data_IF_306550590909
#
_entry.id   IF_306550590909
#
_cell.length_a   1.000
_cell.length_b   1.000
_cell.length_c   1.000
_cell.angle_alpha   90.00
_cell.angle_beta   90.00
_cell.angle_gamma   90.00
#
_symmetry.space_group_name_H-M   'P 1'
#
loop_
_entity.id
_entity.type
_entity.pdbx_description
1 polymer ?
#
# COMPACT_ATOMS: atom_id res chain seq x y z
N UNK A 1 -15.96 -13.04 3.70
CA UNK A 1 -15.11 -14.14 2.94
C UNK A 1 -14.01 -13.52 3.93
N UNK A 2 -13.38 -14.31 5.29
CA UNK A 2 -12.48 -14.16 6.28
C UNK A 2 -11.11 -14.23 5.08
N UNK A 3 -10.09 -13.55 5.46
CA UNK A 3 -8.97 -13.02 4.88
C UNK A 3 -8.44 -14.74 5.65
N UNK A 4 -7.92 -15.92 4.66
CA UNK A 4 -7.20 -16.69 5.43
C UNK A 4 -5.66 -16.13 5.70
N UNK A 5 -5.98 -16.32 7.11
CA UNK A 5 -4.28 -15.73 7.63
C UNK A 5 -2.79 -16.56 7.30
N UNK A 6 -2.66 -16.00 5.79
CA UNK A 6 -1.59 -17.20 5.35
C UNK A 6 -0.30 -17.15 6.11
N UNK A 7 0.29 -17.66 6.59
CA UNK A 7 1.88 -17.70 7.19
C UNK A 7 2.71 -18.22 5.91
N UNK A 8 4.57 -17.31 5.98
CA UNK A 8 5.20 -17.91 4.95
C UNK A 8 6.11 -17.81 5.82
N UNK A 9 7.38 -19.18 4.96
CA UNK A 9 8.62 -19.08 5.82
C UNK A 9 9.43 -18.58 4.59
N UNK A 10 10.37 -17.88 4.96
CA UNK A 10 11.62 -16.96 4.04
C UNK A 10 12.84 -17.16 4.79
N UNK A 11 14.16 -16.91 4.03
CA UNK A 11 15.15 -16.90 4.61
C UNK A 11 15.65 -15.80 4.22
N UNK A 12 16.40 -14.92 5.29
CA UNK A 12 17.27 -13.37 5.21
C UNK A 12 18.49 -14.26 4.35
N UNK A 13 19.10 -13.66 3.34
CA UNK A 13 20.43 -13.92 2.34
C UNK A 13 21.86 -13.54 3.31
N UNK A 14 21.28 -12.37 3.99
CA UNK A 14 22.32 -12.19 4.13
C UNK A 14 23.20 -12.56 5.49
N UNK A 15 22.28 -13.02 6.53
CA UNK A 15 22.57 -13.41 7.81
C UNK A 15 21.75 -14.65 8.07
N UNK A 16 20.75 -15.62 6.98
CA UNK A 16 21.11 -16.75 7.23
C UNK A 16 20.13 -17.40 7.97
N UNK A 17 19.37 -15.98 8.49
CA UNK A 17 18.05 -16.94 9.57
C UNK A 17 16.61 -17.00 8.65
N UNK A 18 15.80 -17.93 9.57
CA UNK A 18 14.92 -18.49 8.95
C UNK A 18 13.99 -17.31 9.43
N UNK A 19 12.84 -16.65 8.65
CA UNK A 19 11.40 -15.92 9.39
C UNK A 19 10.17 -16.94 8.98
N UNK A 20 9.42 -16.80 9.73
CA UNK A 20 8.05 -17.05 9.99
C UNK A 20 7.15 -16.24 9.55
N UNK A 21 6.11 -15.85 8.86
CA UNK A 21 5.26 -14.77 9.25
C UNK A 21 4.43 -14.53 8.14
N UNK A 22 2.97 -13.86 8.76
CA UNK A 22 2.07 -13.39 7.93
C UNK A 22 3.14 -12.30 7.07
N UNK A 23 2.27 -11.80 5.64
CA UNK A 23 2.86 -11.13 4.73
C UNK A 23 1.79 -10.43 4.23
N UNK A 24 1.64 -8.98 4.55
CA UNK A 24 1.09 -8.31 3.53
C UNK A 24 1.38 -7.54 2.46
N UNK A 25 0.72 -6.55 1.81
CA UNK A 25 1.08 -5.45 0.64
C UNK A 25 0.29 -4.25 1.31
N UNK A 26 1.46 -3.21 1.75
CA UNK A 26 1.20 -1.58 2.17
C UNK A 26 1.67 -1.22 0.70
N UNK A 27 1.24 -0.08 0.74
CA UNK A 27 0.51 0.58 -1.01
C UNK A 27 0.71 2.28 -0.61
N UNK A 28 1.41 2.67 -1.62
CA UNK A 28 1.71 4.50 -1.46
C UNK A 28 1.35 5.26 -2.68
N UNK A 29 0.22 5.80 -2.55
CA UNK A 29 0.23 6.70 -4.14
C UNK A 29 1.48 7.31 -4.05
N UNK A 30 2.30 8.19 -5.30
CA UNK A 30 3.45 9.40 -5.19
C UNK A 30 2.69 10.58 -4.64
N UNK A 31 3.41 10.88 -4.18
CA UNK A 31 2.96 12.60 -3.11
C UNK A 31 2.29 12.38 -1.60
N UNK A 32 1.58 10.82 -1.77
CA UNK A 32 0.50 11.10 -0.77
C UNK A 32 1.55 11.02 0.86
N UNK A 33 2.59 10.82 0.85
CA UNK A 33 3.52 11.88 1.86
C UNK A 33 3.64 12.64 2.15
N UNK A 34 3.16 13.54 1.39
CA UNK A 34 2.26 15.11 1.95
C UNK A 34 1.41 14.85 3.04
N UNK A 35 0.72 14.20 3.39
CA UNK A 35 -0.27 13.70 4.35
C UNK A 35 0.50 13.77 5.47
N UNK A 36 1.72 13.50 5.61
CA UNK A 36 2.13 13.49 6.90
C UNK A 36 2.45 15.24 8.02
N UNK A 37 1.94 15.99 7.25
CA UNK A 37 2.14 17.47 7.44
C UNK A 37 0.43 18.02 8.15
N UNK A 38 -0.39 16.94 7.81
CA UNK A 38 -1.50 17.55 7.88
C UNK A 38 -2.19 16.38 9.13
N UNK A 39 -3.03 17.03 10.38
CA UNK A 39 -3.95 16.57 11.13
C UNK A 39 -4.86 15.71 10.63
N UNK A 40 -5.79 14.37 10.74
CA UNK A 40 -6.26 13.85 10.45
C UNK A 40 -7.91 14.33 11.23
N UNK A 41 -7.46 14.76 12.29
CA UNK A 41 -8.57 15.68 12.93
C UNK A 41 -9.12 17.11 12.82
N UNK A 42 -8.02 17.65 11.74
CA UNK A 42 -8.29 18.82 11.28
C UNK A 42 -8.20 19.10 9.83
N UNK A 43 -8.12 18.38 9.51
CA UNK A 43 -8.02 18.24 7.53
C UNK A 43 -8.73 16.89 7.00
N UNK A 44 -10.22 17.25 6.90
CA UNK A 44 -11.20 15.62 6.50
C UNK A 44 -10.36 14.96 5.16
N UNK A 45 -10.56 13.66 5.06
CA UNK A 45 -9.90 12.58 3.84
C UNK A 45 -10.45 13.70 2.94
N UNK A 46 -11.93 14.35 2.56
CA UNK A 46 -11.97 14.63 1.50
C UNK A 46 -11.27 15.87 1.20
N UNK A 47 -10.82 16.94 1.84
CA UNK A 47 -10.15 18.26 1.80
C UNK A 47 -8.51 17.82 1.55
N UNK A 48 -8.29 16.74 2.10
CA UNK A 48 -6.73 16.09 1.76
C UNK A 48 -6.62 15.69 0.50
N UNK A 49 -7.64 14.89 0.19
CA UNK A 49 -7.59 13.78 -1.37
C UNK A 49 -7.71 15.33 -2.51
N UNK A 50 -8.14 16.72 -1.90
CA UNK A 50 -7.99 18.14 -2.60
C UNK A 50 -7.10 18.79 -2.44
N UNK A 51 -6.26 18.69 -1.55
CA UNK A 51 -4.64 19.05 -1.76
C UNK A 51 -4.10 18.31 -2.29
N UNK A 52 -4.05 16.74 -2.02
CA UNK A 52 -2.95 15.82 -2.77
C UNK A 52 -3.60 15.85 -4.27
N UNK A 53 -4.46 16.13 -4.85
CA UNK A 53 -4.74 16.60 -6.46
C UNK A 53 -4.22 17.50 -7.10
N UNK A 54 -3.98 18.64 -6.18
CA UNK A 54 -3.68 19.63 -6.94
C UNK A 54 -2.08 19.61 -7.02
N UNK A 55 -1.55 18.95 -5.54
CA UNK A 55 0.11 18.84 -5.82
C UNK A 55 0.66 17.76 -7.06
N UNK A 56 -0.33 16.71 -6.99
CA UNK A 56 -0.15 15.69 -8.41
C UNK A 56 -0.35 16.52 -9.53
N UNK A 57 -1.42 17.48 -10.00
CA UNK A 57 -1.13 17.61 -11.09
C UNK A 57 0.15 18.72 -11.63
N UNK A 58 1.03 19.06 -10.83
CA UNK A 58 2.00 20.19 -11.09
C UNK A 58 2.76 18.92 -11.41
N UNK A 59 2.96 18.07 -11.43
CA UNK A 59 3.84 16.90 -11.48
C UNK A 59 3.73 15.69 -12.50
N UNK A 60 2.49 15.30 -12.66
CA UNK A 60 1.53 14.38 -13.45
C UNK A 60 0.82 14.90 -14.63
N UNK A 61 1.16 15.54 -16.05
CA UNK A 61 0.09 16.28 -16.75
C UNK A 61 -0.57 14.82 -16.87
N UNK A 62 -0.68 13.65 -16.91
CA UNK A 62 -0.91 12.71 -17.61
C UNK A 62 -2.25 12.45 -16.47
N UNK A 63 -2.38 12.51 -15.70
CA UNK A 63 -2.83 12.28 -14.09
C UNK A 63 -2.92 11.06 -13.81
N UNK A 64 -1.82 10.33 -14.41
CA UNK A 64 -2.00 8.61 -13.63
C UNK A 64 -0.79 8.48 -12.75
N UNK A 65 -1.54 8.59 -11.50
CA UNK A 65 0.02 8.34 -10.47
C UNK A 65 0.41 6.93 -10.06
N UNK A 66 1.85 6.80 -9.90
CA UNK A 66 2.38 5.50 -9.66
C UNK A 66 1.62 4.94 -8.24
N UNK A 67 1.65 4.36 -7.78
CA UNK A 67 1.84 3.45 -6.51
C UNK A 67 2.98 2.68 -6.65
N UNK A 68 3.73 2.83 -4.84
CA UNK A 68 4.62 2.29 -4.79
C UNK A 68 4.11 1.21 -3.63
N UNK A 69 4.45 0.08 -3.80
CA UNK A 69 4.29 -1.25 -3.22
C UNK A 69 5.35 -2.01 -2.24
N UNK A 70 4.80 -2.19 -1.09
CA UNK A 70 5.77 -2.91 0.38
C UNK A 70 5.39 -3.74 0.64
N UNK A 71 5.93 -4.74 1.26
CA UNK A 71 6.50 -5.94 1.98
C UNK A 71 5.74 -5.52 3.48
N UNK A 72 4.75 -5.65 4.32
CA UNK A 72 4.62 -5.90 5.48
C UNK A 72 4.61 -6.92 6.10
N UNK A 73 4.74 -6.93 7.47
CA UNK A 73 4.66 -8.36 8.32
C UNK A 73 4.06 -7.88 9.51
N UNK A 74 2.88 -8.48 10.47
CA UNK A 74 2.61 -7.87 11.54
C UNK A 74 3.59 -8.66 12.67
N UNK A 75 4.31 -9.63 12.50
CA UNK A 75 5.01 -10.15 13.00
C UNK A 75 6.33 -9.75 13.27
N UNK A 76 6.73 -8.69 12.44
CA UNK A 76 7.55 -8.02 11.83
C UNK A 76 7.55 -6.82 11.70
N UNK A 77 6.97 -5.81 12.34
CA UNK A 77 6.59 -4.43 11.99
C UNK A 77 8.05 -3.55 11.16
N UNK A 78 8.98 -3.75 11.77
CA UNK A 78 10.38 -3.65 10.81
C UNK A 78 10.55 -4.15 9.53
N UNK A 79 9.76 -4.96 9.37
CA UNK A 79 9.62 -4.94 7.51
C UNK A 79 9.23 -4.83 7.19
N UNK A 80 9.84 -3.74 5.79
CA UNK A 80 9.42 -2.54 5.06
C UNK A 80 10.43 -2.42 3.50
N UNK A 81 9.93 -3.67 3.11
CA UNK A 81 11.01 -3.90 2.34
C UNK A 81 10.00 -3.61 0.39
N UNK A 82 10.45 -3.41 -0.69
CA UNK A 82 9.71 -3.20 -1.96
C UNK A 82 9.07 -4.33 -2.07
N UNK A 83 8.34 -4.53 -2.69
CA UNK A 83 7.31 -5.88 -3.30
C UNK A 83 8.46 -6.41 -4.76
N UNK A 84 8.31 -7.15 -5.30
CA UNK A 84 8.93 -7.09 -5.93
C UNK A 84 7.42 -7.25 -7.31
N UNK A 85 8.42 -7.36 -8.47
CA UNK A 85 7.52 -7.18 -9.58
C UNK A 85 6.66 -5.74 -9.96
N UNK A 86 6.61 -4.75 -8.99
CA UNK A 86 6.48 -3.31 -9.02
C UNK A 86 6.98 -3.00 -10.32
N UNK A 87 6.23 -1.83 -11.29
CA UNK A 87 7.08 -1.21 -12.40
C UNK A 87 8.88 -0.80 -12.28
N UNK A 88 9.27 -0.55 -13.11
CA UNK A 88 10.95 -0.47 -13.19
C UNK A 88 10.55 1.50 -12.26
N UNK A 89 9.88 2.26 -12.52
CA UNK A 89 10.16 3.62 -11.65
C UNK A 89 10.52 3.45 -10.28
N UNK A 90 10.42 2.27 -9.39
CA UNK A 90 10.96 2.11 -8.53
C UNK A 90 12.37 1.35 -7.83
N UNK A 91 12.64 1.40 -6.53
CA UNK A 91 14.04 0.86 -6.30
C UNK A 91 14.40 -0.63 -7.44
N UNK A 92 15.52 -0.77 -7.76
CA UNK A 92 15.73 -1.82 -8.12
C UNK A 92 16.16 -3.32 -6.94
N UNK A 93 16.18 -2.86 -5.95
CA UNK A 93 16.10 -3.49 -4.87
C UNK A 93 14.88 -3.46 -3.99
N UNK A 94 14.69 -4.87 -3.85
CA UNK A 94 12.89 -5.35 -3.44
C UNK A 94 13.69 -6.20 -2.55
N UNK A 95 12.12 -6.94 -1.75
CA UNK A 95 12.21 -8.74 -0.94
C UNK A 95 13.27 -9.51 -1.32
N UNK A 96 12.98 -9.97 -2.84
CA UNK A 96 13.82 -10.60 -3.36
C UNK A 96 15.17 -10.67 -3.18
N UNK A 97 15.72 -9.28 -3.16
CA UNK A 97 17.02 -8.83 -3.47
C UNK A 97 17.93 -9.36 -2.15
N UNK A 98 16.94 -9.49 -0.59
CA UNK A 98 17.59 -9.86 0.48
C UNK A 98 16.71 -10.57 1.01
N UNK A 99 15.94 -11.10 0.62
CA UNK A 99 15.26 -12.79 0.60
C UNK A 99 14.74 -13.40 -0.11
N UNK A 100 15.00 -14.77 0.22
CA UNK A 100 14.56 -16.08 -0.68
C UNK A 100 12.99 -16.06 -0.90
N UNK A 101 13.09 -16.61 -2.05
CA UNK A 101 11.39 -16.53 -2.22
C UNK A 101 10.53 -17.45 -0.76
N UNK A 102 9.32 -16.45 -0.53
CA UNK A 102 8.49 -16.88 0.60
C UNK A 102 7.50 -17.98 0.44
N UNK A 103 7.26 -19.56 1.12
CA UNK A 103 6.87 -20.57 0.94
C UNK A 103 5.49 -20.42 1.93
N UNK A 104 4.51 -20.70 1.23
CA UNK A 104 3.23 -21.09 2.34
C UNK A 104 3.68 -22.10 3.30
N UNK A 105 2.84 -21.89 4.69
CA UNK A 105 3.63 -23.18 5.47
C UNK A 105 2.72 -24.52 5.48
N UNK A 106 1.42 -23.88 4.52
CA UNK A 106 0.04 -25.16 4.74
C UNK A 106 0.96 -26.18 3.67
N UNK A 107 1.28 -25.63 2.40
CA UNK A 107 1.43 -26.44 1.30
C UNK A 107 3.10 -26.37 0.33
N UNK A 108 3.87 -25.58 1.42
CA UNK A 108 4.65 -25.35 0.55
C UNK A 108 4.80 -24.58 -0.77
N UNK A 109 3.84 -24.38 -1.23
CA UNK A 109 3.90 -23.44 -2.38
C UNK A 109 4.56 -22.27 -2.42
N UNK A 110 5.30 -21.67 -3.36
CA UNK A 110 5.53 -20.50 -3.53
C UNK A 110 4.68 -19.41 -3.28
N UNK A 111 4.99 -17.74 -2.40
CA UNK A 111 4.21 -16.86 -2.57
C UNK A 111 3.24 -16.14 -3.54
N UNK A 112 2.24 -16.04 -3.69
CA UNK A 112 1.52 -15.44 -5.01
C UNK A 112 1.64 -14.17 -4.33
N UNK A 113 2.49 -12.94 -4.80
CA UNK A 113 2.47 -11.46 -4.62
C UNK A 113 1.55 -10.52 -4.70
N UNK A 114 0.94 -11.45 -5.97
CA UNK A 114 -0.61 -10.48 -6.58
C UNK A 114 -1.91 -10.82 -5.39
N UNK A 115 -1.85 -11.96 -4.84
CA UNK A 115 -2.93 -12.44 -3.74
C UNK A 115 -3.01 -11.92 -2.85
N UNK A 116 -1.61 -11.44 -2.46
CA UNK A 116 -1.17 -10.81 -1.14
C UNK A 116 -2.63 -9.72 -0.39
N UNK A 117 -2.97 -9.85 1.16
CA UNK A 117 -3.82 -9.17 1.69
C UNK A 117 -2.88 -7.52 1.81
N UNK A 118 -3.90 -6.60 0.62
CA UNK A 118 -4.27 -5.23 0.48
C UNK A 118 -4.29 -4.67 1.79
N UNK A 119 -3.23 -3.61 2.78
CA UNK A 119 -3.68 -2.95 4.10
C UNK A 119 -4.31 -1.85 3.50
N UNK A 120 -5.49 -2.26 4.54
CA UNK A 120 -6.12 -1.02 4.79
C UNK A 120 -5.70 0.37 5.25
N UNK A 121 -5.55 1.29 4.93
CA UNK A 121 -5.44 2.48 5.58
C UNK A 121 -6.02 3.55 5.87
N UNK A 122 -6.23 4.45 7.63
CA UNK A 122 -7.06 5.13 8.29
C UNK A 122 -6.62 6.12 7.92
N UNK A 123 -7.75 7.36 7.80
CA UNK A 123 -7.59 9.26 8.10
C UNK A 123 -8.42 9.26 8.83
N UNK A 124 -8.34 9.44 10.49
CA UNK A 124 -8.99 9.83 11.17
C UNK A 124 -8.50 10.11 12.43
N UNK A 125 -9.08 10.91 13.50
CA UNK A 125 -8.73 11.73 14.85
C UNK A 125 -7.92 10.51 15.71
N UNK A 126 -7.82 9.17 15.04
CA UNK A 126 -6.81 8.01 16.24
C UNK A 126 -5.78 7.89 15.46
N UNK A 127 -5.89 7.77 14.16
CA UNK A 127 -5.21 7.31 12.73
C UNK A 127 -4.75 7.71 11.78
N UNK A 128 -3.48 8.98 11.59
CA UNK A 128 -3.30 9.10 10.32
C UNK A 128 -2.48 8.56 9.45
N UNK A 129 -2.64 7.48 8.79
CA UNK A 129 -1.82 6.65 7.99
C UNK A 129 -1.45 7.85 6.79
N UNK A 130 -0.43 7.38 6.11
CA UNK A 130 0.39 8.26 5.07
C UNK A 130 -0.43 7.45 3.92
N UNK A 131 -1.42 8.72 2.83
CA UNK A 131 -2.40 8.16 1.94
C UNK A 131 -3.64 7.50 2.73
N UNK A 132 -3.54 7.93 3.70
CA UNK A 132 -4.88 7.06 4.58
C UNK A 132 -6.29 7.65 3.92
N UNK A 133 -6.17 8.96 3.29
CA UNK A 133 -7.58 10.17 3.25
C UNK A 133 -8.00 9.39 2.20
N UNK A 134 -6.86 8.23 0.78
CA UNK A 134 -8.10 7.50 -0.01
C UNK A 134 -9.37 6.77 -0.02
N UNK A 135 -9.00 6.10 1.08
CA UNK A 135 -10.02 4.89 1.12
C UNK A 135 -11.68 5.95 1.90
N UNK A 136 -11.75 6.58 2.89
CA UNK A 136 -12.51 7.28 3.87
C UNK A 136 -13.06 8.67 2.79
N UNK A 137 -12.29 8.81 1.63
CA UNK A 137 -13.00 10.00 0.47
C UNK A 137 -13.65 9.43 -0.52
N UNK A 138 -12.99 8.08 -0.68
CA UNK A 138 -13.34 7.45 -2.33
C UNK A 138 -14.34 6.08 -2.01
N UNK A 139 -13.81 5.57 -1.15
CA UNK A 139 -13.79 3.97 -1.37
C UNK A 139 -13.44 2.58 -1.73
N UNK A 140 -12.39 4.06 -2.45
CA UNK A 140 -11.33 2.51 -3.61
C UNK A 140 -10.14 2.34 -2.32
N UNK A 141 -9.96 0.65 -3.06
CA UNK A 141 -8.43 0.71 -2.56
C UNK A 141 -7.91 0.07 -3.50
N UNK A 142 -6.63 0.13 -3.66
CA UNK A 142 -5.84 -0.49 -4.43
C UNK A 142 -5.53 -1.81 -4.68
N UNK A 143 -5.80 -2.51 -5.60
CA UNK A 143 -5.12 -4.16 -5.85
C UNK A 143 -3.64 -4.06 -5.31
N UNK A 144 -3.43 -5.94 -4.95
CA UNK A 144 -2.14 -5.62 -5.04
C UNK A 144 -1.27 -5.60 -6.52
N UNK A 145 -0.09 -4.90 -6.07
CA UNK A 145 0.75 -4.50 -7.35
C UNK A 145 -0.12 -3.47 -8.53
N UNK A 146 -0.98 -3.09 -8.43
CA UNK A 146 -1.86 -2.02 -8.98
C UNK A 146 -0.80 -0.76 -9.75
N UNK A 147 0.02 -0.65 -10.61
CA UNK A 147 0.60 -0.14 -10.82
C UNK A 147 0.45 1.40 -11.17
N UNK A 148 -0.56 2.03 -11.23
CA UNK A 148 -1.41 3.02 -11.08
C UNK A 148 -2.84 3.36 -10.62
N UNK A 149 -2.74 4.91 -10.56
CA UNK A 149 -4.39 5.04 -10.50
C UNK A 149 -4.36 6.69 -10.87
N UNK A 150 -5.37 6.26 -12.21
CA UNK A 150 -6.08 8.44 -11.91
C UNK A 150 -6.62 9.14 -11.26
N UNK A 151 -5.70 10.72 -11.42
CA UNK A 151 -6.55 11.24 -10.24
C UNK A 151 -8.13 11.47 -10.43
N UNK A 152 -8.64 11.42 -11.99
CA UNK A 152 -9.93 11.75 -12.29
C UNK A 152 -10.49 10.23 -11.95
N UNK A 153 -10.43 9.58 -11.81
CA UNK A 153 -11.45 8.60 -11.05
C UNK A 153 -11.57 8.58 -9.61
N UNK A 154 -10.42 9.34 -9.36
CA UNK A 154 -10.61 9.16 -7.87
C UNK A 154 -11.09 10.28 -7.52
N UNK A 155 -11.43 11.44 -8.17
CA UNK A 155 -12.00 12.24 -7.81
C UNK A 155 -13.33 11.90 -8.02
N UNK A 156 -13.85 11.29 -9.57
CA UNK A 156 -15.04 10.64 -9.65
C UNK A 156 -15.38 9.88 -8.43
N UNK A 157 -14.52 8.98 -7.96
CA UNK A 157 -15.74 8.42 -7.02
C UNK A 157 -15.58 9.26 -5.69
N UNK A 158 -14.74 10.20 -5.56
CA UNK A 158 -15.29 11.02 -4.38
C UNK A 158 -16.58 11.85 -4.24
N UNK A 159 -16.94 12.38 -5.54
CA UNK A 159 -18.12 12.64 -5.83
C UNK A 159 -19.49 11.67 -5.41
N UNK A 160 -19.17 10.74 -5.86
CA UNK A 160 -20.27 9.58 -5.91
C UNK A 160 -19.96 8.75 -4.95
N UNK A 161 -19.37 9.00 -3.73
CA UNK A 161 -18.89 7.99 -2.83
C UNK A 161 -19.83 8.90 -1.42
N UNK A 162 -20.92 7.85 -1.59
CA UNK A 162 -21.71 8.03 0.30
C UNK A 162 -21.03 7.09 1.19
N UNK A 163 -20.53 7.80 1.99
CA UNK A 163 -20.01 6.65 3.36
C UNK A 163 -21.45 6.26 4.24
N UNK A 164 -21.27 4.79 4.10
CA UNK A 164 -22.35 4.22 4.90
C UNK A 164 -21.60 4.66 6.49
N UNK A 165 -22.53 4.90 7.05
CA UNK A 165 -22.70 5.26 8.44
C UNK A 165 -22.33 4.00 9.11
#
# INVERSE_FOLDING_TARGET
MMATHQQYTYRNRQYGDIVTAELSANWEVDLSAMSDDYDPGETPAYDMLQIWSRAVADRYRDKMVPICWYVQSKDNPCLFESLPFQGALFSRNNFLTWFTTPRNTDDGEPIRWHELPVLDKRWDHRQGHKGGFFQPATGWKAVCLQPFVSVDYLLYLAEHYEPTL
#
